data_IF_149857294051
#
_entry.id   IF_149857294051
#
_cell.length_a   1.000
_cell.length_b   1.000
_cell.length_c   1.000
_cell.angle_alpha   90.00
_cell.angle_beta   90.00
_cell.angle_gamma   90.00
#
_symmetry.space_group_name_H-M   'P 1'
#
loop_
_entity.id
_entity.type
_entity.pdbx_description
1 polymer ?
#
# COMPACT_ATOMS: atom_id res chain seq x y z
N UNK A 1 -10.26 11.28 -9.79
CA UNK A 1 -9.70 9.73 -9.02
C UNK A 1 -9.46 10.24 -7.49
N UNK A 2 -9.34 9.89 -6.51
CA UNK A 2 -9.24 9.95 -5.17
C UNK A 2 -7.59 9.69 -4.78
N UNK A 3 -6.49 10.46 -4.78
CA UNK A 3 -5.44 9.81 -4.31
C UNK A 3 -5.45 9.05 -2.92
N UNK A 4 -4.91 8.19 -2.81
CA UNK A 4 -4.49 7.71 -1.82
C UNK A 4 -3.10 6.98 -1.38
N UNK A 5 -3.09 6.70 0.18
CA UNK A 5 -1.47 6.03 0.25
C UNK A 5 -1.79 4.77 0.83
N UNK A 6 -1.55 3.76 0.71
CA UNK A 6 -1.87 1.93 1.26
C UNK A 6 -0.51 1.46 1.72
N UNK A 7 -0.43 1.11 2.74
CA UNK A 7 0.12 0.01 3.43
C UNK A 7 -0.25 -1.14 3.54
N UNK A 8 0.39 -2.32 3.24
CA UNK A 8 -0.53 -3.37 3.12
C UNK A 8 0.86 -4.33 4.35
N UNK A 9 -0.36 -4.82 5.39
CA UNK A 9 1.02 -5.86 6.18
C UNK A 9 0.33 -6.77 6.16
N UNK A 10 1.48 -7.85 6.12
CA UNK A 10 1.43 -9.02 5.46
C UNK A 10 1.13 -10.07 6.82
N UNK A 11 0.38 -11.09 6.92
CA UNK A 11 0.30 -12.44 7.85
C UNK A 11 1.27 -12.90 8.13
N UNK A 12 1.77 -13.17 9.02
CA UNK A 12 3.47 -13.57 9.48
C UNK A 12 3.48 -14.45 8.87
N UNK A 13 2.51 -15.37 8.54
CA UNK A 13 2.80 -16.62 7.53
C UNK A 13 2.86 -16.61 5.60
N UNK A 14 2.78 -15.09 5.13
CA UNK A 14 2.39 -14.82 3.90
C UNK A 14 3.18 -13.98 3.60
N UNK A 15 2.77 -14.54 2.00
CA UNK A 15 4.19 -14.09 1.43
C UNK A 15 4.63 -12.62 0.70
N UNK A 16 4.67 -12.12 1.91
CA UNK A 16 4.43 -10.37 2.09
C UNK A 16 4.51 -9.39 0.65
N UNK A 17 3.59 -10.11 -0.04
CA UNK A 17 3.60 -9.06 -1.49
C UNK A 17 1.98 -9.42 -1.40
N UNK A 18 0.85 -8.38 -2.10
CA UNK A 18 -0.55 -8.20 -2.84
C UNK A 18 -0.28 -7.72 -3.85
N UNK A 19 -0.88 -8.21 -4.71
CA UNK A 19 -1.42 -7.67 -5.98
C UNK A 19 -3.07 -7.44 -5.80
N UNK A 20 -3.25 -5.83 -6.07
CA UNK A 20 -5.02 -5.65 -6.10
C UNK A 20 -4.93 -4.19 -7.26
N UNK A 21 -6.01 -4.40 -8.02
CA UNK A 21 -5.97 -3.34 -8.81
C UNK A 21 -5.40 -3.05 -9.50
N UNK A 22 -4.46 -3.83 -9.89
CA UNK A 22 -3.20 -3.08 -10.96
C UNK A 22 -2.00 -2.65 -10.21
N UNK A 23 -1.95 -2.90 -9.19
CA UNK A 23 -0.86 -2.26 -7.55
C UNK A 23 -0.09 -3.25 -7.14
N UNK A 24 0.99 -3.23 -7.21
CA UNK A 24 1.56 -4.62 -6.42
C UNK A 24 2.49 -3.95 -4.85
N UNK A 25 1.34 -4.24 -3.93
CA UNK A 25 1.78 -3.73 -2.33
C UNK A 25 2.69 -5.17 -1.42
N UNK A 26 3.65 -3.90 -1.09
CA UNK A 26 4.81 -5.00 -0.09
C UNK A 26 4.08 -4.67 1.41
N UNK A 27 4.57 -5.98 2.11
CA UNK A 27 4.82 -5.90 3.58
C UNK A 27 5.63 -5.07 4.05
N UNK A 28 4.50 -3.57 4.64
CA UNK A 28 5.13 -2.39 5.21
C UNK A 28 5.65 -1.47 4.64
N UNK A 29 5.27 -1.37 2.85
CA UNK A 29 5.52 -0.34 2.58
C UNK A 29 4.38 0.09 2.08
N UNK A 30 4.43 1.72 2.14
CA UNK A 30 3.77 2.74 1.76
C UNK A 30 3.67 2.79 0.19
N UNK A 31 2.55 3.06 -0.51
CA UNK A 31 2.18 2.88 -1.64
C UNK A 31 1.24 3.66 -2.45
N UNK A 32 1.50 4.59 -2.99
CA UNK A 32 0.43 6.33 -3.27
C UNK A 32 -0.26 5.18 -4.52
N UNK A 33 -1.73 4.81 -4.64
CA UNK A 33 -2.59 4.61 -5.56
C UNK A 33 -3.60 5.83 -5.83
N UNK A 34 -4.10 5.22 -6.99
CA UNK A 34 -5.07 6.25 -7.71
C UNK A 34 -6.17 5.30 -7.83
N UNK A 35 -7.17 5.30 -7.07
CA UNK A 35 -8.33 4.06 -7.20
C UNK A 35 -9.78 5.11 -6.79
N UNK A 36 -10.57 3.88 -7.31
CA UNK A 36 -12.25 4.35 -7.47
C UNK A 36 -12.14 4.44 -5.74
N UNK A 37 -13.31 5.24 -5.37
CA UNK A 37 -13.72 5.33 -3.81
C UNK A 37 -14.71 4.04 -3.70
N UNK A 38 -14.86 3.24 -4.42
CA UNK A 38 -15.50 1.62 -4.13
C UNK A 38 -14.39 1.00 -3.92
N UNK A 39 -12.99 1.19 -4.52
CA UNK A 39 -12.02 -0.20 -3.72
C UNK A 39 -11.00 0.62 -2.66
N UNK A 40 -10.82 1.81 -2.55
CA UNK A 40 -10.71 2.53 -1.21
C UNK A 40 -11.25 1.44 -0.44
N UNK A 41 -12.97 1.88 -0.45
CA UNK A 41 -13.51 1.51 0.91
C UNK A 41 -13.13 0.07 1.25
N UNK A 42 -13.54 -0.91 0.17
CA UNK A 42 -12.72 -2.62 0.22
C UNK A 42 -11.54 -2.18 0.51
N UNK A 43 -10.62 -1.92 0.60
CA UNK A 43 -9.11 -1.57 1.41
C UNK A 43 -9.12 -1.36 2.59
N UNK A 44 -10.37 -0.29 2.73
CA UNK A 44 -10.33 0.08 4.06
C UNK A 44 -11.28 -1.05 5.36
N UNK A 45 -12.11 -1.70 4.50
CA UNK A 45 -12.57 -2.63 5.52
C UNK A 45 -11.82 -3.93 5.68
N UNK A 46 -10.38 -3.89 5.54
CA UNK A 46 -9.54 -4.87 5.49
C UNK A 46 -8.51 -4.70 5.90
N UNK A 47 -8.16 -5.65 7.55
CA UNK A 47 -7.26 -5.34 8.56
C UNK A 47 -6.05 -5.23 8.28
N UNK A 48 -5.58 -5.69 6.90
CA UNK A 48 -4.41 -6.15 6.56
C UNK A 48 -3.95 -4.84 6.02
N UNK A 49 -4.55 -3.62 5.21
CA UNK A 49 -4.12 -2.65 4.54
C UNK A 49 -4.83 -1.47 5.84
N UNK A 50 -3.54 -0.52 5.64
CA UNK A 50 -3.66 0.70 6.44
C UNK A 50 -4.19 1.73 5.19
N UNK A 51 -4.98 2.36 5.03
CA UNK A 51 -5.80 3.83 4.02
C UNK A 51 -5.17 5.06 4.44
N UNK A 52 -4.26 5.84 4.13
CA UNK A 52 -4.59 7.59 4.17
C UNK A 52 -4.94 7.89 3.24
N UNK A 53 -5.89 8.74 3.34
CA UNK A 53 -6.67 9.97 2.34
C UNK A 53 -5.70 11.01 2.35
N UNK A 54 -5.85 11.58 1.19
CA UNK A 54 -4.88 12.74 0.87
C UNK A 54 -3.60 12.84 0.53
N UNK A 55 -2.92 11.72 -0.15
CA UNK A 55 -1.51 11.47 -0.80
C UNK A 55 -0.38 12.80 -0.65
N UNK A 56 -0.24 12.71 0.77
CA UNK A 56 0.99 12.90 1.53
C UNK A 56 2.06 12.22 2.39
N UNK A 57 2.63 11.28 0.70
CA UNK A 57 3.37 10.60 1.25
C UNK A 57 4.84 11.60 1.87
N UNK A 58 5.02 11.46 3.02
CA UNK A 58 6.00 11.83 3.40
C UNK A 58 6.98 10.65 3.37
N UNK A 59 8.00 10.71 2.27
CA UNK A 59 8.69 9.69 1.95
C UNK A 59 9.61 8.98 2.42
N UNK A 60 8.96 7.46 2.79
CA UNK A 60 10.15 6.81 3.38
C UNK A 60 9.58 5.51 3.18
N UNK A 61 10.61 5.14 1.90
CA UNK A 61 11.75 3.59 1.52
C UNK A 61 11.79 4.03 0.30
N UNK A 62 13.37 4.70 0.44
CA UNK A 62 14.46 4.20 -0.38
C UNK A 62 14.86 3.02 0.80
N UNK A 63 14.68 1.76 0.20
CA UNK A 63 15.45 0.42 0.69
C UNK A 63 17.27 0.79 -0.43
N UNK A 64 18.15 1.58 0.15
CA UNK A 64 19.17 1.33 -0.96
C UNK A 64 19.45 0.03 -0.58
N UNK A 65 19.55 0.38 -2.41
CA UNK A 65 20.03 -0.78 -3.32
C UNK A 65 21.53 -0.37 -2.92
N UNK A 66 22.15 -1.51 -1.89
CA UNK A 66 23.77 -1.13 -2.25
C UNK A 66 24.19 -2.10 -2.86
N UNK A 67 23.62 -2.15 -4.50
CA UNK A 67 24.78 -3.10 -4.92
C UNK A 67 26.24 -2.99 -4.84
N UNK A 68 27.06 -3.66 -4.37
CA UNK A 68 28.56 -4.08 -4.06
C UNK A 68 29.40 -3.47 -5.09
#
# INVERSE_FOLDING_TARGET
MPKATITYKAPKDDSKVCEHAGYTFFDGVATDVDLDDARLEKLKNNPLFKVEEGGKADTVSDPKHKHK
#
